data_IF_088495632456
#
_entry.id   IF_088495632456
#
_cell.length_a   1.000
_cell.length_b   1.000
_cell.length_c   1.000
_cell.angle_alpha   90.00
_cell.angle_beta   90.00
_cell.angle_gamma   90.00
#
_symmetry.space_group_name_H-M   'P 1'
#
loop_
_entity.id
_entity.type
_entity.pdbx_description
1 polymer ?
#
# COMPACT_ATOMS: atom_id res chain seq x y z
N UNK A 1 20.68 10.72 7.04
CA UNK A 1 21.12 9.93 7.23
C UNK A 1 19.99 8.87 8.55
N UNK A 2 19.26 8.69 8.02
CA UNK A 2 18.30 7.30 8.80
C UNK A 2 18.89 5.89 9.13
N UNK A 3 19.66 5.64 10.23
CA UNK A 3 20.20 4.91 10.77
C UNK A 3 20.07 4.44 11.82
N UNK A 4 20.03 3.26 12.44
CA UNK A 4 19.86 2.18 13.37
C UNK A 4 18.89 1.01 13.47
N UNK A 5 19.35 0.54 14.14
CA UNK A 5 18.53 -1.16 14.14
C UNK A 5 16.81 -0.78 14.57
N UNK A 6 16.90 0.38 15.51
CA UNK A 6 15.64 0.64 16.07
C UNK A 6 14.82 1.28 15.18
N UNK A 7 15.28 2.59 14.38
CA UNK A 7 14.81 3.10 13.29
C UNK A 7 13.90 2.37 12.14
N UNK A 8 15.13 1.19 11.82
CA UNK A 8 14.95 0.18 10.56
C UNK A 8 13.75 -0.45 10.91
N UNK A 9 13.56 -0.96 12.28
CA UNK A 9 12.46 -2.23 12.77
C UNK A 9 11.28 -0.98 12.87
N UNK A 10 11.71 -0.01 13.28
CA UNK A 10 9.47 0.92 12.93
C UNK A 10 9.63 1.63 11.50
N UNK A 11 10.62 1.70 10.74
CA UNK A 11 10.30 1.40 9.34
C UNK A 11 9.51 0.27 9.01
N UNK A 12 10.09 -1.02 8.82
CA UNK A 12 9.58 -2.34 8.10
C UNK A 12 8.22 -2.31 8.86
N UNK A 13 7.96 -2.24 10.50
CA UNK A 13 6.52 -1.93 10.91
C UNK A 13 5.56 -1.19 10.26
N UNK A 14 5.56 0.04 9.78
CA UNK A 14 4.90 0.70 9.14
C UNK A 14 4.36 0.21 7.83
N UNK A 15 5.85 -0.42 7.21
CA UNK A 15 5.20 -0.74 5.78
C UNK A 15 4.78 -2.02 5.53
N UNK A 16 4.49 -2.93 6.76
CA UNK A 16 3.73 -4.09 6.94
C UNK A 16 2.28 -3.58 7.58
N UNK A 17 2.28 -2.37 7.93
CA UNK A 17 1.06 -2.06 8.44
C UNK A 17 0.28 -1.61 6.52
N UNK A 18 1.07 -0.68 6.40
CA UNK A 18 0.43 -0.31 4.84
C UNK A 18 0.29 -1.69 3.80
N UNK A 19 0.99 -2.29 3.56
CA UNK A 19 1.00 -3.81 2.79
C UNK A 19 -0.33 -4.42 3.45
N UNK A 20 -0.87 -4.52 4.88
CA UNK A 20 -2.42 -5.01 5.46
C UNK A 20 -3.38 -4.57 5.25
N UNK A 21 -3.12 -2.76 5.49
CA UNK A 21 -4.46 -2.22 5.26
C UNK A 21 -4.83 -1.87 2.96
N UNK A 22 -3.81 -2.04 2.61
CA UNK A 22 -3.94 -2.44 1.62
C UNK A 22 -4.54 -3.69 0.39
N UNK A 23 -3.87 -4.36 1.33
CA UNK A 23 -4.63 -6.13 1.18
C UNK A 23 -6.14 -6.17 1.37
N UNK A 24 -6.37 -5.21 2.96
CA UNK A 24 -7.86 -5.16 3.08
C UNK A 24 -8.18 -4.56 2.55
N UNK A 25 -8.37 -3.06 1.91
CA UNK A 25 -8.91 -2.56 0.60
C UNK A 25 -8.74 -3.34 -0.42
N UNK A 26 -8.15 -4.11 -1.16
CA UNK A 26 -7.78 -4.75 -2.37
C UNK A 26 -9.14 -6.06 -1.77
N UNK A 27 -9.00 -6.86 -0.94
CA UNK A 27 -10.37 -7.74 -0.27
C UNK A 27 -11.65 -6.79 -0.72
N UNK A 28 -11.87 -6.09 0.19
CA UNK A 28 -13.18 -5.81 0.49
C UNK A 28 -13.67 -4.63 -1.18
N UNK A 29 -12.51 -4.52 -2.20
CA UNK A 29 -12.74 -3.78 -3.37
C UNK A 29 -13.28 -4.73 -4.39
N UNK A 30 -12.85 -6.39 -4.15
CA UNK A 30 -13.13 -7.57 -5.47
C UNK A 30 -13.72 -8.29 -4.71
N UNK A 31 -14.31 -8.10 -3.41
CA UNK A 31 -15.66 -9.18 -2.51
C UNK A 31 -14.60 -10.30 -2.08
N UNK A 32 -13.28 -10.32 -1.87
CA UNK A 32 -12.51 -11.35 -1.72
C UNK A 32 -12.94 -11.94 0.33
N UNK A 33 -12.97 -13.19 -0.06
CA UNK A 33 -12.24 -13.73 1.89
C UNK A 33 -10.97 -13.44 1.91
N UNK A 34 -10.98 -12.02 2.96
CA UNK A 34 -9.96 -12.21 3.92
C UNK A 34 -10.02 -12.85 5.00
N UNK A 35 -9.03 -13.94 4.82
CA UNK A 35 -9.27 -14.88 5.94
C UNK A 35 -8.78 -14.14 7.38
N UNK A 36 -9.80 -14.84 8.18
CA UNK A 36 -9.76 -14.22 9.33
C UNK A 36 -8.75 -14.87 10.02
N UNK A 37 -7.65 -14.62 10.40
CA UNK A 37 -7.14 -15.12 11.65
C UNK A 37 -7.06 -15.34 12.92
N UNK A 38 -8.38 -16.28 13.01
CA UNK A 38 -8.75 -16.98 14.21
C UNK A 38 -7.45 -17.14 14.87
N UNK A 39 -7.39 -17.33 16.21
CA UNK A 39 -6.09 -17.83 17.19
C UNK A 39 -6.12 -19.48 17.19
N UNK A 40 -7.55 -20.05 16.74
CA UNK A 40 -8.04 -21.16 16.78
C UNK A 40 -8.34 -22.17 15.38
N UNK A 41 -7.30 -22.28 14.67
CA UNK A 41 -7.88 -23.09 13.49
C UNK A 41 -6.84 -24.57 13.28
N UNK A 42 -6.88 -25.23 13.67
CA UNK A 42 -5.71 -26.59 13.43
C UNK A 42 -5.67 -26.53 11.25
N UNK A 43 -4.44 -27.16 10.72
CA UNK A 43 -4.11 -26.77 9.50
C UNK A 43 -5.10 -28.05 8.73
N UNK A 44 -6.20 -27.83 8.40
CA UNK A 44 -6.90 -28.32 7.65
C UNK A 44 -6.25 -28.65 6.06
N UNK A 45 -5.54 -29.52 5.80
CA UNK A 45 -5.55 -29.56 4.29
C UNK A 45 -6.74 -30.04 4.03
N UNK A 46 -6.31 -29.39 3.09
CA UNK A 46 -7.18 -29.72 1.59
C UNK A 46 -8.57 -28.32 1.10
N UNK A 47 -8.81 -27.48 1.61
CA UNK A 47 -8.93 -26.15 0.80
C UNK A 47 -7.84 -25.34 -0.23
N UNK A 48 -8.31 -25.58 -1.32
CA UNK A 48 -8.08 -25.06 -2.32
C UNK A 48 -8.67 -23.53 -2.51
N UNK A 49 -8.30 -23.09 -1.82
CA UNK A 49 -8.78 -21.53 -1.84
C UNK A 49 -9.09 -21.08 -3.47
N UNK A 50 -10.11 -20.87 -3.98
CA UNK A 50 -10.09 -20.59 -5.14
C UNK A 50 -9.97 -19.39 -5.15
N UNK A 51 -8.94 -18.90 -5.58
CA UNK A 51 -8.53 -17.31 -5.27
C UNK A 51 -9.54 -16.44 -6.59
N UNK A 52 -9.66 -15.72 -6.27
CA UNK A 52 -11.31 -14.68 -7.56
C UNK A 52 -10.16 -14.61 -8.48
N UNK A 53 -11.40 -15.36 -9.28
CA UNK A 53 -11.23 -15.51 -11.02
C UNK A 53 -11.52 -13.87 -11.81
N UNK A 54 -11.34 -12.93 -10.95
CA UNK A 54 -11.03 -12.00 -11.63
C UNK A 54 -9.90 -11.62 -12.31
N UNK A 55 -10.18 -11.15 -13.77
CA UNK A 55 -9.02 -11.13 -15.12
C UNK A 55 -8.17 -10.01 -14.42
N UNK A 56 -8.76 -8.78 -14.04
CA UNK A 56 -8.01 -7.87 -13.47
C UNK A 56 -6.73 -8.28 -12.68
N UNK A 57 -7.54 -8.76 -11.65
CA UNK A 57 -6.00 -9.48 -10.56
C UNK A 57 -5.04 -10.37 -11.06
N UNK A 58 -5.49 -11.49 -12.19
CA UNK A 58 -4.32 -12.49 -12.57
C UNK A 58 -3.53 -11.24 -13.26
N UNK A 59 -4.21 -10.79 -14.39
CA UNK A 59 -3.08 -9.74 -15.28
C UNK A 59 -1.93 -9.12 -14.74
N UNK A 60 -2.56 -8.47 -13.44
CA UNK A 60 -1.60 -7.28 -12.60
C UNK A 60 -0.71 -8.47 -11.43
N UNK A 61 -1.21 -9.82 -11.38
CA UNK A 61 0.13 -10.99 -10.85
C UNK A 61 0.72 -11.28 -11.66
N UNK A 62 0.40 -11.56 -12.84
CA UNK A 62 1.61 -11.76 -14.74
C UNK A 62 2.59 -10.87 -14.33
N UNK A 63 1.61 -9.45 -14.57
CA UNK A 63 2.67 -8.26 -14.48
C UNK A 63 3.68 -8.11 -13.57
N UNK A 64 3.12 -8.40 -12.07
CA UNK A 64 4.05 -8.22 -10.76
C UNK A 64 5.13 -9.20 -11.19
N UNK A 65 5.10 -10.05 -11.60
CA UNK A 65 5.88 -11.63 -11.76
C UNK A 65 6.77 -11.30 -13.16
N UNK A 66 6.23 -11.18 -13.94
CA UNK A 66 7.24 -10.36 -15.21
C UNK A 66 8.39 -9.37 -14.62
N UNK A 67 8.17 -8.53 -13.80
CA UNK A 67 8.68 -6.97 -13.36
C UNK A 67 9.79 -8.00 -12.33
N UNK A 68 9.37 -9.02 -11.42
CA UNK A 68 9.98 -9.10 -10.82
C UNK A 68 11.36 -10.34 -11.38
N UNK A 69 10.69 -11.11 -12.40
CA UNK A 69 12.09 -12.01 -13.33
C UNK A 69 12.78 -10.94 -14.08
N UNK A 70 12.81 -9.48 -14.44
CA UNK A 70 13.04 -8.56 -15.15
C UNK A 70 12.85 -9.08 -16.99
N UNK A 71 11.64 -9.69 -17.02
CA UNK A 71 10.96 -9.82 -18.41
C UNK A 71 10.12 -8.54 -18.84
N UNK A 72 9.48 -7.50 -17.81
CA UNK A 72 8.58 -6.36 -17.99
C UNK A 72 9.42 -5.12 -17.53
N UNK A 73 8.99 -4.27 -18.12
CA UNK A 73 9.66 -2.85 -17.80
C UNK A 73 9.03 -2.37 -16.94
N UNK A 74 8.70 -1.19 -16.09
CA UNK A 74 8.10 -0.41 -15.24
C UNK A 74 6.98 0.36 -15.80
N UNK A 75 7.13 0.97 -17.19
CA UNK A 75 6.72 1.66 -18.07
C UNK A 75 5.37 0.85 -18.76
N UNK A 76 5.41 -0.56 -19.01
CA UNK A 76 4.50 -1.59 -19.59
C UNK A 76 3.61 -1.63 -17.76
N UNK A 77 4.05 -1.48 -16.94
CA UNK A 77 3.34 -1.81 -15.76
C UNK A 77 2.24 -0.95 -15.25
N UNK A 78 3.00 0.15 -15.31
CA UNK A 78 2.79 1.32 -15.28
C UNK A 78 1.47 1.79 -16.38
N UNK A 79 1.72 1.54 -17.42
CA UNK A 79 0.78 1.46 -18.47
C UNK A 79 -0.58 0.77 -18.31
N UNK A 80 -0.27 -0.27 -17.75
CA UNK A 80 -1.75 -1.75 -18.49
C UNK A 80 -2.74 -1.21 -17.48
N UNK A 81 -3.87 -1.27 -18.45
CA UNK A 81 -5.10 -1.04 -18.34
C UNK A 81 -5.87 -1.84 -16.89
N UNK A 82 -5.25 -2.79 -16.39
CA UNK A 82 -5.88 -3.55 -15.27
C UNK A 82 -5.49 -2.81 -13.98
N UNK A 83 -4.17 -2.63 -14.01
CA UNK A 83 -3.05 -2.11 -12.86
C UNK A 83 -4.10 -0.70 -12.68
N UNK A 84 -4.64 0.62 -13.95
CA UNK A 84 -5.36 1.35 -13.51
C UNK A 84 -6.86 1.08 -12.97
N UNK A 85 -7.65 -0.01 -13.94
CA UNK A 85 -8.52 -0.83 -13.02
C UNK A 85 -8.66 -0.84 -11.49
N UNK A 86 -7.29 -1.53 -11.12
CA UNK A 86 -7.37 -2.22 -9.74
C UNK A 86 -7.27 -0.72 -8.89
N UNK A 87 -6.88 0.46 -9.55
CA UNK A 87 -6.71 1.46 -8.57
C UNK A 87 -7.69 2.29 -8.46
N UNK A 88 -7.85 2.49 -9.49
CA UNK A 88 -9.93 3.65 -9.52
C UNK A 88 -10.50 2.55 -8.63
N UNK A 89 -10.76 1.17 -8.89
CA UNK A 89 -11.74 0.36 -7.52
C UNK A 89 -11.30 0.29 -6.15
N UNK A 90 -9.78 0.81 -6.13
CA UNK A 90 -9.45 0.77 -4.51
C UNK A 90 -10.06 2.20 -4.13
N UNK A 91 -9.59 3.44 -5.12
CA UNK A 91 -9.58 3.91 -4.92
C UNK A 91 -11.39 4.56 -4.90
N UNK A 92 -12.01 4.13 -5.15
CA UNK A 92 -13.79 4.46 -4.78
C UNK A 92 -14.10 3.71 -3.53
N UNK A 93 -13.12 2.63 -3.06
CA UNK A 93 -13.63 1.77 -1.78
C UNK A 93 -13.37 3.40 -0.89
N UNK A 94 -12.17 3.76 -0.89
CA UNK A 94 -11.49 4.68 -0.02
C UNK A 94 -12.26 6.20 0.18
N UNK A 95 -13.25 6.05 -1.12
CA UNK A 95 -13.66 7.90 -1.16
C UNK A 95 -15.39 7.55 -0.61
N UNK A 96 -15.53 6.03 -0.81
CA UNK A 96 -16.53 5.47 -0.48
C UNK A 96 -16.64 5.21 1.16
N UNK A 97 -15.65 5.48 2.18
CA UNK A 97 -15.32 5.27 3.60
C UNK A 97 -14.92 6.62 3.93
N UNK A 98 -14.40 7.40 2.90
CA UNK A 98 -13.68 8.91 3.91
C UNK A 98 -14.65 9.57 4.63
N UNK A 99 -16.04 9.32 4.84
CA UNK A 99 -17.12 9.82 5.82
C UNK A 99 -17.35 9.50 6.95
N UNK A 100 -16.39 8.27 7.57
CA UNK A 100 -16.00 7.75 8.72
C UNK A 100 -14.51 7.84 9.11
N UNK A 101 -14.49 8.67 10.46
CA UNK A 101 -13.27 9.21 11.23
C UNK A 101 -12.72 8.19 11.28
N UNK A 102 -12.30 7.35 11.84
CA UNK A 102 -11.60 5.91 11.24
C UNK A 102 -10.64 5.74 9.81
N UNK A 103 -11.97 5.28 9.24
CA UNK A 103 -11.43 5.29 7.87
C UNK A 103 -10.50 6.20 7.47
N UNK A 104 -10.87 7.42 7.51
CA UNK A 104 -10.14 8.85 6.92
C UNK A 104 -9.23 8.84 7.99
N UNK A 105 -8.69 8.22 9.07
CA UNK A 105 -7.14 8.53 9.58
C UNK A 105 -6.36 7.04 9.11
N UNK A 106 -6.88 6.27 8.83
CA UNK A 106 -6.27 5.39 8.13
C UNK A 106 -5.69 5.37 6.74
N UNK A 107 -6.59 6.26 5.95
CA UNK A 107 -6.62 6.83 4.84
C UNK A 107 -5.57 7.79 4.71
N UNK A 108 -5.38 8.60 5.76
CA UNK A 108 -4.15 9.13 5.83
C UNK A 108 -2.99 8.81 5.70
N UNK A 109 -3.24 7.80 7.26
CA UNK A 109 -1.60 6.74 7.40
C UNK A 109 -1.41 6.40 6.60
N UNK A 110 -1.73 6.01 5.56
CA UNK A 110 -1.45 4.94 3.74
C UNK A 110 -0.69 6.34 2.80
N UNK A 111 -1.48 7.89 3.25
CA UNK A 111 -0.59 8.73 2.53
C UNK A 111 0.95 8.97 3.18
N UNK A 112 0.69 9.17 4.59
CA UNK A 112 1.92 9.38 5.50
C UNK A 112 2.91 8.19 5.09
N UNK A 113 2.87 6.85 4.82
CA UNK A 113 3.86 5.89 4.38
C UNK A 113 4.45 6.61 3.19
N UNK A 114 3.14 6.82 2.38
CA UNK A 114 3.94 6.91 1.04
C UNK A 114 5.25 7.98 1.43
N UNK A 115 4.74 9.21 2.20
CA UNK A 115 5.95 10.26 1.92
C UNK A 115 7.33 9.87 2.92
N UNK A 116 6.91 8.59 3.67
CA UNK A 116 7.91 8.35 4.20
C UNK A 116 8.97 7.44 3.27
N UNK A 117 8.36 6.50 2.60
CA UNK A 117 9.02 6.15 1.10
C UNK A 117 9.59 7.23 -0.03
N UNK A 118 8.86 7.82 -0.10
CA UNK A 118 9.94 8.92 -0.63
C UNK A 118 10.64 9.96 -0.55
N UNK A 119 10.77 9.90 0.95
CA UNK A 119 11.73 10.68 1.45
C UNK A 119 12.83 9.49 1.42
N UNK A 120 12.73 8.15 2.11
CA UNK A 120 13.80 7.37 2.28
C UNK A 120 14.50 6.83 0.63
N UNK A 121 13.69 7.46 -0.53
CA UNK A 121 14.14 7.16 -1.71
C UNK A 121 14.75 8.33 -2.17
N UNK A 122 14.63 9.35 -1.85
CA UNK A 122 15.36 11.24 -1.97
C UNK A 122 16.71 10.46 -1.63
N UNK A 123 16.70 10.32 -0.05
CA UNK A 123 17.96 9.74 0.75
C UNK A 123 19.04 8.95 -0.32
N UNK A 124 18.44 8.27 -0.50
CA UNK A 124 19.09 6.91 -0.90
C UNK A 124 19.70 7.15 -2.57
N UNK A 125 19.07 7.99 -3.16
CA UNK A 125 19.35 8.16 -4.70
C UNK A 125 19.98 9.49 -4.54
N UNK A 126 20.29 10.29 -3.56
CA UNK A 126 21.07 11.68 -3.37
C UNK A 126 20.51 12.52 -4.03
N UNK A 127 18.86 12.74 -3.84
CA UNK A 127 17.89 13.48 -4.89
C UNK A 127 17.60 14.83 -3.86
N UNK A 128 18.21 15.50 -3.94
CA UNK A 128 17.71 17.32 -3.61
C UNK A 128 16.15 17.15 -3.61
N UNK A 129 15.97 17.29 -4.80
CA UNK A 129 14.71 18.01 -5.48
C UNK A 129 13.63 17.10 -4.38
N UNK A 130 13.77 15.57 -4.80
CA UNK A 130 13.11 14.52 -4.21
C UNK A 130 12.83 15.05 -2.24
N UNK A 131 13.95 15.10 -2.27
CA UNK A 131 14.24 15.19 -0.38
C UNK A 131 13.35 16.54 -0.07
N UNK A 132 13.41 17.55 -0.95
CA UNK A 132 12.55 18.95 -0.41
C UNK A 132 11.27 19.06 -0.59
N UNK A 133 10.74 17.91 -1.86
CA UNK A 133 9.72 17.89 -1.74
C UNK A 133 8.98 16.68 -0.84
N UNK A 134 9.87 16.00 -0.53
CA UNK A 134 9.10 15.35 0.74
C UNK A 134 9.46 15.98 2.28
N UNK A 135 10.03 16.32 2.43
CA UNK A 135 10.06 17.47 3.52
C UNK A 135 9.22 18.06 3.67
N UNK A 136 8.83 18.66 2.63
CA UNK A 136 7.52 20.16 2.20
C UNK A 136 6.58 19.17 2.30
N UNK A 137 5.97 17.83 2.12
CA UNK A 137 4.79 17.28 1.99
C UNK A 137 4.56 16.34 3.48
N UNK A 138 6.14 16.32 4.65
CA UNK A 138 5.92 15.98 5.90
C UNK A 138 6.02 16.86 6.67
N UNK A 139 5.34 18.13 6.41
CA UNK A 139 5.19 18.79 7.39
C UNK A 139 3.84 19.25 7.63
N UNK A 140 3.17 18.45 6.78
CA UNK A 140 1.59 18.15 6.84
C UNK A 140 1.85 17.12 8.41
N UNK A 141 2.81 16.23 8.37
CA UNK A 141 2.77 15.52 10.02
C UNK A 141 3.01 16.06 10.64
N UNK A 142 3.75 16.76 10.74
CA UNK A 142 3.87 18.48 12.12
C UNK A 142 2.43 19.20 12.37
N UNK A 143 1.85 19.59 10.88
CA UNK A 143 0.96 19.99 11.54
C UNK A 143 -0.77 18.93 11.92
N UNK A 144 -0.79 17.77 11.78
CA UNK A 144 -1.37 16.75 12.42
C UNK A 144 -1.52 16.64 13.96
N UNK A 145 -0.62 16.92 14.48
CA UNK A 145 -0.74 17.18 16.18
C UNK A 145 -1.68 18.56 16.45
N UNK A 146 -1.76 19.72 15.41
CA UNK A 146 -2.09 20.68 15.72
C UNK A 146 -3.99 20.35 14.77
N UNK A 147 -5.02 20.08 15.36
CA UNK A 147 -6.30 20.10 14.68
C UNK A 147 -6.66 21.47 14.18
N UNK A 148 -6.28 21.21 12.74
CA UNK A 148 -6.86 22.79 12.00
C UNK A 148 -8.45 22.66 12.51
N UNK A 149 -9.03 24.07 12.37
CA UNK A 149 -10.02 24.12 12.86
C UNK A 149 -11.05 24.20 12.27
#
# INVERSE_FOLDING_TARGET
MISGKAIARAIRAHFLVDAVLNAILLAKAYDLPFSHVTEDDQPNTDAEESFPQNEDLKEAQGLLKGLLDGTETLDNVLSSESVTRIDKKINHVKDAMADQRTAKLWIQYLDMVKILQLFIKAERTVNWELHLDAVRKCANFAAAGHILP
#
